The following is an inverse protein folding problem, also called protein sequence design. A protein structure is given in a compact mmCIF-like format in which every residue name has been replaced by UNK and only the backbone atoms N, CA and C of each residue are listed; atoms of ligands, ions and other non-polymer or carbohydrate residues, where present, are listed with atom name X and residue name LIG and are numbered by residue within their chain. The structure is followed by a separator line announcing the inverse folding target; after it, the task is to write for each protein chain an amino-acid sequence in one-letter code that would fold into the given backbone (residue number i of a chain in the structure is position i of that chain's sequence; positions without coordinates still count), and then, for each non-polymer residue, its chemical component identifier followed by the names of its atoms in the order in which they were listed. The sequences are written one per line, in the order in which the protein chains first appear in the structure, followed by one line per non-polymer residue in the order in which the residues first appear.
data_IF_409122277797
#
_entry.id   IF_409122277797
#
_cell.length_a   1.000
_cell.length_b   1.000
_cell.length_c   1.000
_cell.angle_alpha   90.00
_cell.angle_beta   90.00
_cell.angle_gamma   90.00
#
_symmetry.space_group_name_H-M   'P 1'
#
loop_
_entity.id
_entity.type
_entity.pdbx_description
1 polymer ?
#
# COMPACT_ATOMS: atom_id res chain seq x y z
N UNK A 1 9.99 -27.50 57.58
CA UNK A 1 9.74 -26.21 57.00
C UNK A 1 10.49 -25.45 56.32
N UNK A 2 11.17 -25.77 55.18
CA UNK A 2 11.98 -25.29 54.63
C UNK A 2 11.68 -25.18 53.13
N UNK A 3 10.70 -26.06 52.56
CA UNK A 3 10.23 -26.13 51.30
C UNK A 3 9.33 -24.91 50.55
N UNK A 4 9.02 -24.04 51.40
CA UNK A 4 8.49 -23.27 50.49
C UNK A 4 8.56 -21.74 50.50
N UNK A 5 10.28 -21.55 51.12
CA UNK A 5 10.99 -20.26 50.38
C UNK A 5 11.60 -20.79 49.10
N UNK A 6 11.67 -21.83 48.60
CA UNK A 6 11.77 -21.82 47.02
C UNK A 6 11.25 -21.69 45.93
N UNK A 7 10.01 -21.81 46.50
CA UNK A 7 8.41 -21.76 45.73
C UNK A 7 8.55 -20.45 45.38
N UNK A 8 8.27 -18.82 46.16
CA UNK A 8 8.55 -17.89 46.53
C UNK A 8 9.60 -17.35 45.51
N UNK A 9 11.32 -17.52 45.61
CA UNK A 9 12.17 -16.81 44.76
C UNK A 9 12.02 -17.54 43.15
N UNK A 10 11.42 -18.59 42.91
CA UNK A 10 10.91 -19.15 41.44
C UNK A 10 10.27 -18.48 41.02
N UNK A 11 9.02 -18.01 41.41
CA UNK A 11 8.07 -17.03 41.16
C UNK A 11 8.38 -15.32 41.08
N UNK A 12 9.17 -15.10 41.86
CA UNK A 12 9.65 -13.69 41.71
C UNK A 12 10.92 -13.80 41.09
N UNK A 13 11.35 -14.76 40.17
CA UNK A 13 12.29 -14.94 39.05
C UNK A 13 12.08 -14.41 37.43
N UNK A 14 10.59 -15.29 37.39
CA UNK A 14 9.62 -15.01 35.96
C UNK A 14 9.58 -13.43 35.87
N UNK A 15 9.67 -12.97 36.94
CA UNK A 15 8.80 -11.21 36.79
C UNK A 15 9.71 -10.29 36.84
N UNK A 16 11.62 -11.07 36.52
CA UNK A 16 12.65 -9.63 36.60
C UNK A 16 13.19 -9.86 35.06
N UNK A 17 12.76 -10.53 34.08
CA UNK A 17 12.30 -10.22 33.04
C UNK A 17 12.02 -9.97 31.91
N UNK A 18 11.51 -8.93 31.33
CA UNK A 18 10.49 -8.70 30.43
C UNK A 18 11.30 -9.46 29.39
N UNK A 19 10.11 -10.14 28.81
CA UNK A 19 9.76 -10.93 27.67
C UNK A 19 9.73 -10.06 26.31
N UNK A 20 10.60 -8.67 26.44
CA UNK A 20 10.38 -8.90 24.92
C UNK A 20 9.97 -9.36 23.70
N UNK A 21 8.61 -9.58 23.37
CA UNK A 21 8.23 -10.45 22.63
C UNK A 21 8.44 -9.65 21.57
N UNK A 22 9.74 -10.13 20.51
CA UNK A 22 10.04 -9.93 19.44
C UNK A 22 8.57 -9.92 18.51
N UNK A 23 7.96 -9.14 18.01
CA UNK A 23 6.77 -9.35 16.84
C UNK A 23 7.82 -9.84 15.89
N UNK A 24 7.68 -10.88 15.16
CA UNK A 24 8.06 -11.41 14.05
C UNK A 24 7.04 -11.30 13.00
N UNK A 25 7.68 -10.56 11.47
CA UNK A 25 6.91 -10.96 10.15
C UNK A 25 6.25 -12.01 9.45
N UNK A 26 5.18 -11.93 9.16
CA UNK A 26 4.87 -13.34 8.84
C UNK A 26 5.88 -13.27 7.30
N UNK A 27 6.26 -14.63 7.19
CA UNK A 27 7.02 -14.95 6.02
C UNK A 27 6.22 -16.19 5.60
N UNK A 28 5.41 -15.93 4.26
CA UNK A 28 4.80 -16.23 2.79
C UNK A 28 6.17 -17.27 2.25
N UNK A 29 5.64 -18.33 2.60
CA UNK A 29 6.26 -19.60 1.37
C UNK A 29 5.46 -19.45 0.03
N UNK A 30 6.06 -18.70 -0.95
CA UNK A 30 5.30 -18.66 -2.71
C UNK A 30 5.48 -20.40 -3.00
N UNK A 31 4.02 -20.78 -3.67
CA UNK A 31 4.35 -21.78 -4.54
C UNK A 31 4.50 -21.44 -6.16
N UNK A 32 4.97 -22.04 -7.10
CA UNK A 32 4.94 -21.75 -8.30
C UNK A 32 3.82 -21.39 -9.23
N UNK A 33 4.12 -20.33 -9.55
CA UNK A 33 2.67 -19.41 -10.35
C UNK A 33 2.10 -20.87 -11.63
N UNK A 34 0.82 -21.32 -11.61
CA UNK A 34 0.39 -21.66 -12.50
C UNK A 34 -0.63 -20.54 -13.42
N UNK A 35 -0.68 -20.79 -14.37
CA UNK A 35 -1.60 -20.34 -15.24
C UNK A 35 -2.52 -21.15 -16.44
N UNK A 36 -3.81 -20.74 -16.44
CA UNK A 36 -4.54 -21.72 -17.06
C UNK A 36 -4.03 -21.61 -19.01
N UNK A 37 -3.92 -20.31 -19.31
CA UNK A 37 -3.25 -20.66 -20.43
C UNK A 37 -2.10 -19.10 -20.99
N UNK A 38 -1.50 -19.35 -21.98
CA UNK A 38 -0.53 -18.59 -22.67
C UNK A 38 -1.38 -16.97 -22.31
N UNK A 39 -2.36 -16.72 -22.52
CA UNK A 39 -2.68 -15.21 -22.78
C UNK A 39 -2.71 -15.01 -21.31
N UNK A 40 -3.37 -15.90 -20.23
CA UNK A 40 -3.04 -15.26 -19.03
C UNK A 40 -2.02 -15.10 -18.26
N UNK A 41 -0.72 -15.85 -18.45
CA UNK A 41 0.11 -15.73 -18.38
C UNK A 41 0.81 -14.46 -18.91
N UNK A 42 0.95 -13.81 -19.71
CA UNK A 42 1.21 -12.77 -20.53
C UNK A 42 0.63 -11.61 -19.86
N UNK A 43 -0.65 -11.76 -19.59
CA UNK A 43 -1.51 -10.44 -19.00
C UNK A 43 -1.10 -10.33 -17.02
N UNK A 44 -0.68 -11.77 -16.98
CA UNK A 44 0.10 -11.61 -15.32
C UNK A 44 1.24 -10.82 -15.59
N UNK A 45 2.50 -11.06 -16.42
CA UNK A 45 3.53 -10.28 -16.82
C UNK A 45 3.54 -8.98 -17.17
N UNK A 46 2.36 -8.50 -17.78
CA UNK A 46 2.50 -7.22 -18.23
C UNK A 46 1.94 -6.21 -17.11
N UNK A 47 0.70 -7.06 -15.68
CA UNK A 47 0.27 -6.59 -15.05
C UNK A 47 1.85 -5.82 -13.94
N UNK A 48 2.62 -7.56 -13.77
CA UNK A 48 3.54 -7.20 -12.85
C UNK A 48 5.23 -6.05 -13.02
N UNK A 49 5.32 -5.81 -14.77
CA UNK A 49 5.74 -4.75 -15.37
C UNK A 49 5.34 -3.39 -14.62
N UNK A 50 4.22 -2.86 -14.89
CA UNK A 50 2.97 -2.23 -14.38
C UNK A 50 3.16 -1.81 -13.08
N UNK A 51 2.81 -3.03 -11.99
CA UNK A 51 2.56 -2.83 -10.50
C UNK A 51 4.25 -2.41 -10.13
N UNK A 52 5.56 -2.74 -10.67
CA UNK A 52 6.89 -2.67 -10.40
C UNK A 52 7.44 -1.09 -10.32
N UNK A 53 7.06 -0.80 -12.16
CA UNK A 53 7.13 0.49 -12.01
C UNK A 53 6.46 1.73 -11.25
N UNK A 54 5.13 1.47 -11.06
CA UNK A 54 4.36 1.94 -10.32
C UNK A 54 4.73 1.99 -8.96
N UNK A 55 4.74 1.32 -8.60
CA UNK A 55 4.63 1.20 -6.94
C UNK A 55 5.63 1.81 -5.95
N UNK A 56 6.93 2.09 -6.26
CA UNK A 56 7.95 3.21 -6.05
C UNK A 56 6.97 4.62 -5.92
N UNK A 57 6.20 5.09 -6.62
CA UNK A 57 5.94 6.31 -6.90
C UNK A 57 4.07 6.52 -5.88
N UNK A 58 4.16 5.43 -6.27
CA UNK A 58 2.92 5.22 -4.45
C UNK A 58 3.23 5.25 -3.22
N UNK A 59 4.35 4.32 -3.00
CA UNK A 59 4.95 3.97 -1.92
C UNK A 59 5.53 5.76 -1.06
N UNK A 60 6.06 6.38 -2.44
CA UNK A 60 6.22 8.10 -1.90
C UNK A 60 4.72 8.38 -1.68
N UNK A 61 4.14 8.38 -2.76
CA UNK A 61 3.36 9.70 -2.72
C UNK A 61 2.27 9.50 -1.30
N UNK A 62 2.14 8.09 -0.85
CA UNK A 62 1.00 7.86 0.41
C UNK A 62 2.16 8.49 1.62
N UNK A 63 3.01 7.74 1.67
CA UNK A 63 4.19 8.94 2.74
C UNK A 63 4.06 10.18 2.51
N UNK A 64 4.25 11.03 1.62
CA UNK A 64 3.94 12.06 1.87
C UNK A 64 2.47 12.98 1.66
N UNK A 65 1.67 12.23 1.34
CA UNK A 65 0.20 12.46 2.06
C UNK A 65 -0.21 11.99 3.18
N UNK A 66 0.21 11.21 3.86
CA UNK A 66 0.03 10.79 5.30
C UNK A 66 0.70 12.07 6.27
N UNK A 67 2.41 12.30 5.98
CA UNK A 67 3.07 13.66 6.47
C UNK A 67 2.48 14.66 6.20
N UNK A 68 2.17 15.09 5.20
CA UNK A 68 0.99 16.23 4.96
C UNK A 68 -0.02 16.78 5.64
N UNK A 69 -0.60 15.60 5.94
CA UNK A 69 -1.95 15.50 6.71
C UNK A 69 -1.67 15.33 7.87
N UNK A 70 -1.05 14.81 8.51
CA UNK A 70 -0.76 14.85 9.91
C UNK A 70 0.16 16.57 10.71
N UNK A 71 1.17 16.60 9.65
CA UNK A 71 1.45 18.09 9.81
C UNK A 71 0.51 19.25 10.04
N UNK A 72 -1.00 18.82 9.07
CA UNK A 72 -1.70 20.06 8.65
C UNK A 72 -2.66 19.76 9.82
N UNK A 73 -2.54 19.12 11.16
CA UNK A 73 -3.74 19.36 12.21
C UNK A 73 -3.34 19.93 13.21
N UNK A 74 -0.92 20.11 13.23
CA UNK A 74 -0.45 20.50 14.36
C UNK A 74 -0.36 22.10 13.91
N UNK A 75 -0.95 22.73 12.77
CA UNK A 75 -0.55 23.81 11.85
C UNK A 75 -2.30 24.53 12.53
N UNK A 76 -2.64 25.61 13.07
CA UNK A 76 -3.55 26.28 13.84
C UNK A 76 -3.77 27.42 13.06
N UNK A 77 -3.08 28.12 12.32
CA UNK A 77 -3.61 29.03 11.44
C UNK A 77 -3.84 28.73 10.13
N UNK A 78 -4.93 28.63 9.64
CA UNK A 78 -5.58 28.85 8.17
C UNK A 78 -4.46 28.87 7.14
N UNK A 79 -3.80 30.33 7.37
CA UNK A 79 -2.83 30.95 6.53
C UNK A 79 -1.36 30.32 6.37
N UNK A 80 -0.89 29.80 7.63
CA UNK A 80 0.41 28.56 7.83
C UNK A 80 -0.03 27.29 7.32
N UNK A 81 -1.21 26.50 7.15
CA UNK A 81 -1.48 25.66 6.59
C UNK A 81 -2.01 25.36 4.98
N UNK A 82 -2.42 26.62 4.60
CA UNK A 82 -2.02 26.75 3.01
C UNK A 82 -0.78 27.11 2.56
N UNK A 83 0.18 27.93 3.34
CA UNK A 83 1.45 27.91 3.07
C UNK A 83 1.86 26.66 2.63
N UNK A 84 1.95 25.80 3.47
CA UNK A 84 2.70 24.59 4.39
C UNK A 84 2.30 23.57 2.84
N UNK A 85 0.74 23.39 2.70
CA UNK A 85 0.30 22.56 1.67
C UNK A 85 0.49 23.14 0.06
N UNK A 86 1.12 24.39 0.02
CA UNK A 86 1.37 25.02 -0.94
C UNK A 86 3.10 24.15 -1.18
N UNK A 87 3.73 24.72 -0.47
CA UNK A 87 5.44 23.50 -0.12
C UNK A 87 5.21 22.29 -0.81
N UNK A 88 4.11 21.60 -0.07
CA UNK A 88 4.16 20.15 -0.34
C UNK A 88 4.20 19.57 -1.59
N UNK A 89 3.20 20.95 -2.46
CA UNK A 89 2.63 20.30 -3.35
C UNK A 89 3.71 20.88 -4.43
N UNK A 90 4.16 21.58 -4.36
CA UNK A 90 5.39 22.32 -4.90
C UNK A 90 6.13 21.39 -5.32
N UNK A 91 6.83 20.70 -4.42
CA UNK A 91 7.76 19.67 -3.82
C UNK A 91 7.76 18.66 -4.98
N UNK A 92 6.30 17.78 -5.07
CA UNK A 92 5.81 16.66 -5.42
C UNK A 92 5.76 16.59 -6.60
N UNK A 93 5.05 17.97 -7.13
CA UNK A 93 5.11 18.46 -8.91
C UNK A 93 6.25 18.50 -9.24
N UNK A 94 7.70 18.93 -8.37
CA UNK A 94 8.70 19.03 -8.93
C UNK A 94 9.33 17.31 -9.25
N UNK A 95 9.24 16.64 -8.34
CA UNK A 95 10.15 15.47 -8.27
C UNK A 95 9.53 14.20 -9.02
N UNK A 96 7.94 14.26 -8.92
CA UNK A 96 7.10 13.54 -9.86
C UNK A 96 6.51 13.79 -10.92
N UNK A 97 6.41 15.04 -11.10
CA UNK A 97 5.35 15.64 -12.55
C UNK A 97 5.70 14.64 -14.17
N UNK A 98 6.96 14.74 -14.06
CA UNK A 98 7.31 14.17 -15.24
C UNK A 98 7.72 12.80 -15.43
N UNK A 99 7.73 12.13 -14.29
CA UNK A 99 7.04 10.22 -14.38
C UNK A 99 5.65 9.97 -14.61
N UNK A 100 4.92 10.79 -13.74
CA UNK A 100 3.77 10.95 -13.59
C UNK A 100 2.87 10.85 -15.25
N UNK A 101 3.45 12.23 -15.75
CA UNK A 101 2.99 12.26 -17.16
C UNK A 101 3.31 11.08 -17.88
N UNK A 102 4.21 10.49 -18.05
CA UNK A 102 4.61 9.27 -18.69
C UNK A 102 3.87 7.82 -18.02
N UNK A 103 3.09 7.76 -17.38
CA UNK A 103 2.31 6.87 -16.86
C UNK A 103 0.96 6.70 -18.31
N UNK A 104 1.10 5.23 -18.38
CA UNK A 104 -0.27 4.79 -19.32
C UNK A 104 -1.38 5.42 -18.41
N UNK A 105 -2.85 4.95 -19.32
CA UNK A 105 -4.02 4.70 -18.43
C UNK A 105 -3.88 3.61 -17.63
N UNK A 106 -3.34 2.39 -17.57
CA UNK A 106 -3.86 1.42 -16.38
C UNK A 106 -2.29 1.70 -15.52
N UNK A 107 -1.17 2.27 -15.76
CA UNK A 107 -0.31 2.20 -14.95
C UNK A 107 -0.64 3.31 -13.77
N UNK A 108 -1.76 4.61 -14.23
CA UNK A 108 -2.03 5.78 -13.46
C UNK A 108 -3.29 4.82 -12.37
N UNK A 109 -3.67 3.97 -12.91
CA UNK A 109 -5.33 3.17 -12.11
C UNK A 109 -4.91 2.29 -10.89
N UNK A 110 -3.52 1.57 -11.56
CA UNK A 110 -2.69 0.78 -10.04
C UNK A 110 -2.41 2.18 -9.20
N UNK A 111 -1.59 2.90 -9.76
CA UNK A 111 -1.14 4.21 -8.57
C UNK A 111 -2.52 4.50 -7.66
N UNK A 112 -3.35 5.04 -7.79
CA UNK A 112 -4.52 5.12 -7.51
C UNK A 112 -4.74 4.15 -6.18
N UNK A 113 -5.46 2.90 -6.87
CA UNK A 113 -5.22 1.56 -6.00
C UNK A 113 -4.40 1.46 -5.25
N UNK A 114 -2.78 1.41 -5.48
CA UNK A 114 -2.17 1.46 -4.21
C UNK A 114 -2.07 2.54 -3.59
N UNK A 115 -2.27 3.81 -3.74
CA UNK A 115 -2.42 5.17 -3.13
C UNK A 115 -3.77 4.36 -1.83
N UNK A 116 -4.38 3.74 -2.14
CA UNK A 116 -5.58 3.31 -1.37
C UNK A 116 -5.33 2.45 0.04
N UNK A 117 -3.93 1.51 -1.05
CA UNK A 117 -3.97 0.39 0.26
C UNK A 117 -2.97 0.56 0.96
N UNK A 118 -2.20 1.96 1.04
CA UNK A 118 -1.46 2.38 1.47
C UNK A 118 -1.66 3.40 2.97
N UNK A 119 -2.49 4.04 1.87
CA UNK A 119 -3.45 5.26 3.27
C UNK A 119 -5.01 5.00 4.00
N UNK A 120 -5.40 4.04 3.09
CA UNK A 120 -6.91 3.49 3.30
C UNK A 120 -7.50 4.53 3.06
N UNK A 121 -7.51 5.44 2.48
CA UNK A 121 -8.37 6.53 1.81
C UNK A 121 -8.03 6.61 0.28
N UNK A 122 -9.17 7.08 -0.63
CA UNK A 122 -9.11 7.03 -1.75
C UNK A 122 -8.07 8.33 -2.49
N UNK A 123 -8.07 8.58 -3.49
CA UNK A 123 -6.81 9.39 -4.12
C UNK A 123 -7.74 10.69 -3.93
N UNK A 124 -8.97 10.43 -4.11
CA UNK A 124 -9.92 11.73 -4.24
C UNK A 124 -10.33 12.50 -3.22
N UNK A 125 -10.40 11.41 -1.84
CA UNK A 125 -10.18 12.38 -0.59
C UNK A 125 -9.28 12.59 0.14
N UNK A 126 -8.07 12.37 -0.10
CA UNK A 126 -6.77 12.91 -0.13
C UNK A 126 -6.49 14.03 -0.49
N UNK A 127 -6.94 14.35 -1.70
CA UNK A 127 -7.11 15.36 -2.65
C UNK A 127 -7.94 16.30 -1.98
N UNK A 128 -9.28 16.36 -1.80
CA UNK A 128 -10.72 17.02 -1.64
C UNK A 128 -10.09 17.75 -0.11
N UNK A 129 -9.23 17.04 0.58
CA UNK A 129 -9.14 17.71 1.69
C UNK A 129 -7.90 19.07 1.57
N UNK A 130 -7.36 18.26 0.97
CA UNK A 130 -5.89 19.64 0.19
C UNK A 130 -6.33 20.56 -1.07
N UNK A 131 -6.61 21.45 -0.33
CA UNK A 131 -7.68 22.98 -0.60
C UNK A 131 -6.90 23.04 -2.42
N UNK A 132 -7.51 23.11 -3.17
CA UNK A 132 -7.52 24.09 -4.51
C UNK A 132 -5.83 23.81 -5.33
N UNK A 133 -4.83 23.38 -5.18
CA UNK A 133 -4.12 22.90 -5.61
C UNK A 133 -3.33 22.09 -6.13
N UNK A 134 -3.52 20.70 -5.48
CA UNK A 134 -3.71 19.47 -5.78
C UNK A 134 -4.93 19.25 -6.36
N UNK A 135 -6.10 19.47 -6.34
CA UNK A 135 -7.27 19.17 -7.37
C UNK A 135 -6.54 19.18 -8.95
N UNK A 136 -6.02 20.28 -9.14
CA UNK A 136 -5.29 21.10 -10.69
C UNK A 136 -4.62 20.53 -11.21
N UNK A 137 -3.43 19.91 -10.17
CA UNK A 137 -2.51 18.73 -10.19
C UNK A 137 -2.76 17.35 -10.89
N UNK A 138 -3.17 16.81 -10.15
CA UNK A 138 -3.88 16.01 -10.53
C UNK A 138 -5.15 15.73 -11.19
N UNK A 139 -6.08 16.29 -11.66
CA UNK A 139 -6.41 16.88 -12.69
C UNK A 139 -5.65 17.53 -14.18
N UNK A 140 -4.82 17.96 -13.86
CA UNK A 140 -3.84 18.47 -15.29
C UNK A 140 -2.88 16.93 -15.61
N UNK A 141 -2.29 16.23 -14.55
CA UNK A 141 -1.19 15.30 -14.82
C UNK A 141 -1.87 13.77 -14.78
N UNK A 142 -3.01 13.55 -14.24
CA UNK A 142 -3.78 12.36 -14.43
C UNK A 142 -5.36 12.05 -15.14
N UNK A 143 -5.87 13.09 -14.85
CA UNK A 143 -7.51 13.24 -14.91
C UNK A 143 -7.67 13.45 -16.52
N UNK A 144 -6.99 14.77 -17.35
CA UNK A 144 -6.85 15.23 -18.31
C UNK A 144 -6.36 14.36 -19.12
N UNK A 145 -4.91 13.70 -19.37
CA UNK A 145 -4.54 12.92 -19.70
C UNK A 145 -4.97 11.72 -20.16
N UNK A 146 -5.68 11.29 -18.84
CA UNK A 146 -6.02 9.13 -18.88
C UNK A 146 -7.24 8.98 -18.59
N UNK A 147 -8.60 10.03 -17.92
CA UNK A 147 -9.90 9.92 -17.61
C UNK A 147 -9.89 8.82 -16.58
N UNK A 148 -8.88 8.95 -15.57
CA UNK A 148 -8.76 7.91 -14.59
C UNK A 148 -9.52 8.32 -13.27
N UNK A 149 -10.37 7.35 -12.74
CA UNK A 149 -10.89 7.25 -11.60
C UNK A 149 -10.23 7.22 -10.32
N UNK A 150 -10.67 8.83 -9.65
CA UNK A 150 -9.48 8.89 -8.37
C UNK A 150 -10.41 8.35 -7.07
N UNK A 151 -11.39 7.58 -7.63
CA UNK A 151 -12.15 7.84 -6.71
C UNK A 151 -11.88 5.90 -6.56
N UNK A 152 -11.36 4.78 -7.27
CA UNK A 152 -11.30 3.85 -7.07
C UNK A 152 -10.81 2.94 -6.40
N UNK A 153 -11.00 2.47 -5.20
CA UNK A 153 -10.88 1.38 -3.92
C UNK A 153 -10.01 0.65 -4.51
N UNK A 154 -8.65 0.02 -3.92
CA UNK A 154 -8.13 -1.83 -3.67
C UNK A 154 -9.10 -2.19 -3.45
N UNK A 155 -9.49 -3.27 -3.66
CA UNK A 155 -10.12 -4.00 -2.88
C UNK A 155 -10.40 -5.59 -3.46
N UNK A 156 -8.89 -6.21 -3.16
CA UNK A 156 -8.10 -8.01 -3.27
C UNK A 156 -9.32 -8.70 -3.30
N UNK A 157 -10.13 -8.44 -2.05
CA UNK A 157 -11.05 -9.50 -1.70
C UNK A 157 -12.19 -9.74 -2.96
N UNK A 158 -12.76 -8.47 -3.54
CA UNK A 158 -13.68 -8.86 -4.43
C UNK A 158 -13.14 -8.56 -6.10
N UNK A 159 -12.21 -7.92 -6.42
CA UNK A 159 -11.49 -7.86 -7.60
C UNK A 159 -10.58 -8.82 -7.81
N UNK A 160 -10.32 -9.86 -8.62
CA UNK A 160 -8.91 -10.62 -8.82
C UNK A 160 -8.14 -9.95 -9.56
N UNK A 161 -8.08 -8.70 -10.26
CA UNK A 161 -7.03 -8.52 -10.61
C UNK A 161 -5.87 -7.66 -9.50
N UNK A 162 -7.01 -7.44 -8.32
CA UNK A 162 -6.12 -6.37 -6.91
C UNK A 162 -5.69 -7.33 -5.93
N UNK A 163 -6.52 -8.75 -6.34
CA UNK A 163 -5.32 -9.70 -5.65
C UNK A 163 -4.35 -10.25 -6.20
N UNK A 164 -4.36 -10.19 -7.85
CA UNK A 164 -2.85 -10.62 -8.29
C UNK A 164 -1.87 -9.12 -7.70
N UNK A 165 -2.33 -8.10 -8.04
CA UNK A 165 -1.79 -6.82 -8.01
C UNK A 165 -0.84 -7.33 -6.15
N UNK A 166 -1.53 -7.72 -5.12
CA UNK A 166 -1.26 -8.04 -4.34
C UNK A 166 -0.11 -9.29 -4.11
N UNK A 167 -0.69 -10.34 -4.31
CA UNK A 167 0.69 -11.44 -4.69
C UNK A 167 1.86 -10.90 -5.12
N UNK A 168 1.73 -9.91 -6.51
CA UNK A 168 3.04 -9.46 -7.58
C UNK A 168 3.74 -8.98 -6.31
N UNK A 169 3.19 -8.00 -4.77
CA UNK A 169 3.77 -7.04 -4.11
C UNK A 169 4.35 -8.09 -3.33
N UNK A 170 4.23 -9.07 -2.59
CA UNK A 170 4.08 -9.99 -1.33
C UNK A 170 5.50 -10.65 -2.15
N UNK A 171 5.04 -11.38 -3.13
CA UNK A 171 6.50 -11.91 -4.08
C UNK A 171 7.45 -10.95 -4.02
N UNK A 172 7.38 -9.83 -5.04
CA UNK A 172 8.35 -8.74 -4.90
C UNK A 172 9.02 -8.43 -3.41
N UNK A 173 8.13 -8.61 -2.36
CA UNK A 173 8.74 -7.67 -0.66
C UNK A 173 9.47 -9.02 -0.41
N UNK A 174 9.02 -10.54 -0.76
CA UNK A 174 9.67 -11.75 -0.47
C UNK A 174 11.07 -11.62 -0.95
N UNK A 175 11.21 -11.46 -2.29
CA UNK A 175 12.62 -11.59 -3.04
C UNK A 175 13.32 -10.46 -2.90
N UNK A 176 12.92 -9.59 -1.87
CA UNK A 176 13.83 -8.05 -1.44
C UNK A 176 13.87 -6.97 -2.77
N UNK A 177 12.69 -7.25 -3.51
CA UNK A 177 12.89 -6.66 -5.11
C UNK A 177 12.27 -5.22 -4.95
N UNK A 178 11.76 -5.31 -3.80
CA UNK A 178 10.93 -3.75 -3.76
C UNK A 178 10.93 -3.69 -1.98
N UNK A 179 10.82 -2.47 -1.25
CA UNK A 179 11.07 -2.14 0.06
C UNK A 179 9.15 -2.28 0.22
N UNK A 180 9.41 -3.45 1.24
CA UNK A 180 7.72 -3.47 2.17
C UNK A 180 7.25 -2.12 2.66
N UNK A 181 6.13 -2.32 2.37
CA UNK A 181 5.28 -1.43 2.91
C UNK A 181 4.17 -2.10 3.43
N UNK A 182 3.47 -2.04 4.99
CA UNK A 182 2.09 -3.00 5.13
C UNK A 182 0.76 -2.19 4.53
N UNK A 183 -0.05 -2.96 4.38
CA UNK A 183 -1.48 -2.34 3.89
C UNK A 183 -1.90 -1.68 5.09
N UNK A 184 -2.47 -0.67 4.99
CA UNK A 184 -3.43 0.12 5.78
C UNK A 184 -5.00 -1.05 5.84
N UNK A 185 -5.42 -1.39 5.05
CA UNK A 185 -6.56 -2.23 4.65
C UNK A 185 -6.81 -3.59 5.02
N UNK A 186 -7.50 -3.66 6.40
CA UNK A 186 -7.73 -4.76 7.04
C UNK A 186 -8.10 -6.63 6.08
N UNK A 187 -7.34 -6.68 5.21
CA UNK A 187 -6.88 -8.10 5.12
C UNK A 187 -6.00 -9.38 5.53
N UNK A 188 -6.23 -10.38 5.58
CA UNK A 188 -5.01 -11.25 5.39
C UNK A 188 -4.60 -12.10 3.80
N UNK A 189 -3.65 -11.79 3.28
CA UNK A 189 -2.81 -12.08 2.39
C UNK A 189 -3.36 -13.99 2.14
N UNK A 190 -3.03 -14.39 3.36
CA UNK A 190 -3.08 -16.47 3.49
C UNK A 190 -4.44 -16.69 2.78
N UNK A 191 -5.64 -15.80 3.49
CA UNK A 191 -6.93 -16.27 3.15
C UNK A 191 -7.23 -15.62 2.00
N UNK A 192 -6.91 -14.58 1.56
CA UNK A 192 -7.10 -14.03 0.29
C UNK A 192 -6.25 -15.16 -0.95
N UNK A 193 -5.44 -15.77 -0.85
CA UNK A 193 -4.70 -16.72 -1.37
C UNK A 193 -5.79 -17.97 -1.72
N UNK A 194 -5.73 -17.87 -0.45
CA UNK A 194 -6.65 -19.43 -0.48
C UNK A 194 -8.25 -19.28 -1.30
N UNK A 195 -8.41 -18.13 -1.04
CA UNK A 195 -10.10 -17.84 -1.14
C UNK A 195 -10.16 -17.67 -3.07
N UNK A 196 -9.40 -16.84 -3.91
CA UNK A 196 -8.85 -16.95 -5.17
C UNK A 196 -8.48 -18.47 -6.01
N UNK A 197 -7.45 -19.43 -5.40
CA UNK A 197 -6.74 -20.71 -5.39
C UNK A 197 -7.94 -21.60 -5.19
N UNK A 198 -9.35 -21.39 -4.80
CA UNK A 198 -10.36 -22.41 -4.45
C UNK A 198 -11.56 -22.02 -5.64
N UNK A 199 -11.60 -20.74 -5.92
CA UNK A 199 -12.54 -20.49 -7.12
C UNK A 199 -11.42 -20.54 -8.17
N UNK A 200 -10.57 -20.70 -8.65
CA UNK A 200 -10.12 -20.88 -10.06
C UNK A 200 -10.33 -22.79 -10.73
N UNK A 201 -10.19 -23.51 -9.39
CA UNK A 201 -10.32 -24.86 -9.28
C UNK A 201 -11.73 -25.52 -9.55
N UNK A 202 -12.86 -24.66 -9.21
CA UNK A 202 -14.52 -24.60 -9.48
C UNK A 202 -14.75 -24.48 -10.71
N UNK A 203 -14.09 -23.42 -11.68
CA UNK A 203 -14.14 -23.24 -13.33
C UNK A 203 -13.40 -24.37 -14.10
N UNK A 204 -12.69 -25.53 -13.70
CA UNK A 204 -12.30 -26.98 -14.74
C UNK A 204 -13.62 -27.55 -14.12
#
# INVERSE_FOLDING_TARGET
MYEYRYAYLWCNFWKLFPYEAIELDDVYIFGKLKFADKKEKLRYYILRRKTFKVYPYAKLAAERLVELNDSLQYISKKRHQKRYTKKVQKYIEGEFSEELKKLTRTEGQILVKLIHRQTGSTAFTLVKDLRSGWRAFWYQTTAKAFKINLKREFQPTDIHEDYLIEDILQRAFAANRLKRQKSVLDYDYASLSNKWKTSETKKD
#
